data_IF_840482321464
#
_entry.id   IF_840482321464
#
_cell.length_a   1.000
_cell.length_b   1.000
_cell.length_c   1.000
_cell.angle_alpha   90.00
_cell.angle_beta   90.00
_cell.angle_gamma   90.00
#
_symmetry.space_group_name_H-M   'P 1'
#
loop_
_entity.id
_entity.type
_entity.pdbx_description
1 polymer ?
#
# COMPACT_ATOMS: atom_id res chain seq x y z
N UNK A 1 -9.04 -1.13 -15.43
CA UNK A 1 -7.81 -0.62 -15.21
C UNK A 1 -7.95 -1.29 -13.36
N UNK A 2 -8.63 -2.41 -12.90
CA UNK A 2 -9.01 -2.66 -11.87
C UNK A 2 -8.38 -3.88 -10.98
N UNK A 3 -7.87 -4.73 -12.10
CA UNK A 3 -7.19 -5.56 -11.21
C UNK A 3 -6.69 -5.71 -10.13
N UNK A 4 -4.79 -4.37 -9.97
CA UNK A 4 -4.83 -4.47 -8.92
C UNK A 4 -5.77 -4.26 -7.68
N UNK A 5 -6.44 -3.41 -7.89
CA UNK A 5 -7.59 -3.09 -7.01
C UNK A 5 -8.87 -4.20 -6.47
N UNK A 6 -8.84 -4.83 -7.65
CA UNK A 6 -9.82 -5.91 -7.40
C UNK A 6 -8.50 -7.43 -6.14
N UNK A 7 -7.07 -7.69 -6.77
CA UNK A 7 -6.60 -8.26 -5.74
C UNK A 7 -6.25 -7.54 -4.59
N UNK A 8 -6.08 -5.74 -4.36
CA UNK A 8 -6.30 -5.63 -2.81
C UNK A 8 -7.51 -5.81 -2.25
N UNK A 9 -8.61 -6.20 -2.96
CA UNK A 9 -9.91 -6.33 -1.94
C UNK A 9 -10.12 -7.75 -1.39
N UNK A 10 -9.53 -8.89 -2.26
CA UNK A 10 -9.49 -9.93 -2.04
C UNK A 10 -8.05 -10.67 -1.19
N UNK A 11 -7.15 -10.32 -0.91
CA UNK A 11 -6.23 -10.50 0.17
C UNK A 11 -6.58 -9.41 1.54
N UNK A 12 -7.47 -8.70 1.14
CA UNK A 12 -7.82 -7.99 2.47
C UNK A 12 -8.60 -8.57 3.47
N UNK A 13 -7.82 -9.29 5.05
CA UNK A 13 -8.24 -9.97 5.57
C UNK A 13 -8.15 -8.91 6.93
N UNK A 14 -8.21 -9.53 7.96
CA UNK A 14 -8.37 -9.15 9.84
C UNK A 14 -6.86 -9.04 10.12
N UNK A 15 -6.12 -9.61 9.66
CA UNK A 15 -4.45 -9.90 10.08
C UNK A 15 -3.70 -8.31 9.84
N UNK A 16 -3.40 -7.63 10.78
CA UNK A 16 -2.62 -6.48 10.50
C UNK A 16 -1.61 -6.23 9.18
N UNK A 17 -1.20 -7.63 9.02
CA UNK A 17 -0.68 -7.63 7.70
C UNK A 17 -1.15 -7.58 6.37
N UNK A 18 -2.02 -8.60 6.73
CA UNK A 18 -2.97 -8.55 5.46
C UNK A 18 -3.73 -7.10 4.92
N UNK A 19 -4.41 -6.06 5.78
CA UNK A 19 -4.65 -4.97 6.05
C UNK A 19 -3.64 -4.19 4.90
N UNK A 20 -2.16 -4.22 5.34
CA UNK A 20 -0.87 -3.45 5.31
C UNK A 20 -0.51 -3.76 3.58
N UNK A 21 -0.75 -5.20 2.98
CA UNK A 21 -1.09 -5.74 1.78
C UNK A 21 -1.48 -5.21 0.97
N UNK A 22 -2.82 -5.01 1.49
CA UNK A 22 -4.07 -4.36 0.64
C UNK A 22 -4.18 -2.70 0.38
N UNK A 23 -3.54 -2.38 1.32
CA UNK A 23 -3.15 -0.75 1.58
C UNK A 23 -1.68 -0.79 0.54
N UNK A 24 -0.95 -1.32 0.23
CA UNK A 24 -0.08 -1.03 -0.62
C UNK A 24 -0.37 -1.86 -1.81
N UNK A 25 -1.14 -2.21 -2.49
CA UNK A 25 -1.69 -2.70 -3.55
C UNK A 25 -2.55 -1.16 -4.08
N UNK A 26 -3.37 -1.10 -2.95
CA UNK A 26 -4.23 0.00 -3.45
C UNK A 26 -3.70 1.46 -3.54
N UNK A 27 -2.31 1.74 -3.05
CA UNK A 27 -1.24 2.64 -3.16
C UNK A 27 -1.01 2.56 -4.87
N UNK A 28 -0.19 1.00 -5.06
CA UNK A 28 0.16 1.24 -6.68
C UNK A 28 -0.54 1.04 -7.81
N UNK A 29 -2.11 0.97 -7.07
CA UNK A 29 -3.13 1.38 -8.32
C UNK A 29 -3.30 2.58 -8.91
N UNK A 30 -3.48 3.69 -7.79
CA UNK A 30 -2.95 4.77 -7.95
C UNK A 30 -2.41 5.40 -9.50
N UNK A 31 -0.74 4.61 -9.47
CA UNK A 31 0.16 4.57 -10.39
C UNK A 31 -0.59 4.28 -11.92
N UNK A 32 -1.59 3.70 -12.33
CA UNK A 32 -2.09 3.03 -13.17
C UNK A 32 -3.64 3.82 -13.53
N UNK A 33 -4.08 4.85 -13.03
CA UNK A 33 -5.06 5.57 -12.91
C UNK A 33 -4.76 7.13 -13.26
N UNK A 34 -5.06 7.29 -14.51
CA UNK A 34 -4.83 8.51 -15.35
C UNK A 34 -5.51 9.77 -14.54
N UNK A 35 -6.17 9.81 -13.68
CA UNK A 35 -7.16 10.52 -13.45
C UNK A 35 -6.82 11.23 -11.73
N UNK A 36 -5.47 10.35 -11.39
CA UNK A 36 -4.71 10.31 -10.09
C UNK A 36 -3.62 10.94 -10.31
N UNK A 37 -3.29 12.17 -9.60
CA UNK A 37 -1.82 12.50 -9.08
C UNK A 37 -0.89 11.76 -8.58
N UNK A 38 -0.36 11.16 -8.84
CA UNK A 38 0.34 10.34 -7.66
C UNK A 38 2.17 10.04 -8.96
N UNK A 39 2.77 9.87 -8.46
CA UNK A 39 3.89 9.78 -9.12
C UNK A 39 4.79 8.20 -8.04
N UNK A 40 5.73 7.67 -9.09
CA UNK A 40 6.26 6.54 -8.33
C UNK A 40 7.40 6.94 -7.49
N UNK A 41 7.41 7.90 -7.25
CA UNK A 41 8.89 7.81 -6.29
C UNK A 41 7.85 8.40 -4.89
N UNK A 42 6.57 9.06 -4.72
CA UNK A 42 5.67 9.51 -3.55
C UNK A 42 5.49 7.99 -3.43
N UNK A 43 5.12 6.83 -3.94
CA UNK A 43 4.37 5.85 -3.58
C UNK A 43 5.94 4.58 -2.81
N UNK A 44 7.11 4.62 -3.91
CA UNK A 44 8.34 4.42 -2.86
C UNK A 44 8.38 4.67 -1.82
N UNK A 45 8.32 5.85 -2.07
CA UNK A 45 8.70 6.92 -0.08
C UNK A 45 7.89 6.44 0.71
N UNK A 46 6.45 6.13 0.53
CA UNK A 46 5.30 5.85 1.18
C UNK A 46 5.79 4.05 1.69
N UNK A 47 5.80 3.32 1.14
CA UNK A 47 6.14 1.80 1.08
C UNK A 47 7.15 1.65 1.86
N UNK A 48 8.48 2.59 1.64
CA UNK A 48 9.65 2.89 2.37
C UNK A 48 9.61 2.88 3.97
N UNK A 49 8.96 4.26 4.23
CA UNK A 49 8.64 4.58 5.27
C UNK A 49 7.49 3.62 6.16
N UNK A 50 6.62 3.20 5.58
CA UNK A 50 5.88 1.91 5.98
C UNK A 50 6.65 0.79 6.84
N UNK A 51 7.56 -0.13 5.45
CA UNK A 51 8.63 -0.70 5.93
C UNK A 51 9.59 -0.50 7.19
N UNK A 52 10.18 0.97 6.91
CA UNK A 52 11.15 1.27 8.38
C UNK A 52 10.05 1.36 9.54
N UNK A 53 9.09 1.76 9.45
CA UNK A 53 8.12 1.64 11.19
C UNK A 53 8.07 0.03 10.94
N UNK A 54 7.50 -0.50 10.68
CA UNK A 54 7.45 -2.24 10.87
C UNK A 54 8.99 -3.04 11.50
N UNK A 55 10.23 -2.30 10.63
CA UNK A 55 11.72 -3.02 11.57
C UNK A 55 11.71 -2.55 12.45
N UNK A 56 11.61 -1.05 13.06
CA UNK A 56 11.36 -0.37 13.94
C UNK A 56 10.89 -1.07 15.39
N UNK A 57 9.76 -1.59 15.01
CA UNK A 57 8.70 -2.45 16.17
C UNK A 57 7.44 -1.87 16.44
N UNK A 58 7.48 -0.77 15.37
CA UNK A 58 5.90 -0.05 15.42
C UNK A 58 5.79 1.16 15.85
N UNK A 59 4.96 1.63 15.85
CA UNK A 59 4.61 3.19 16.63
C UNK A 59 4.28 3.54 18.19
N UNK A 60 4.66 2.03 18.70
CA UNK A 60 4.37 2.28 20.29
C UNK A 60 6.02 1.79 20.81
N UNK A 61 6.58 3.00 21.36
CA UNK A 61 7.06 2.81 22.77
C UNK A 61 6.34 2.79 23.43
#
# INVERSE_FOLDING_TARGET
>A
RGFLRDVAADVRGDSSESKQLSAILYRVSDLYDDEEETSPEEIYLNVRHIMRIKSDGGLRR
#
